data_IF_875768023421
#
_entry.id   IF_875768023421
#
_cell.length_a   1.000
_cell.length_b   1.000
_cell.length_c   1.000
_cell.angle_alpha   90.00
_cell.angle_beta   90.00
_cell.angle_gamma   90.00
#
_symmetry.space_group_name_H-M   'P 1'
#
loop_
_entity.id
_entity.type
_entity.pdbx_description
1 polymer ?
#
# COMPACT_ATOMS: atom_id res chain seq x y z
N UNK A 1 -13.36 74.44 71.16
CA UNK A 1 -12.97 75.46 69.92
C UNK A 1 -12.38 74.78 69.44
N UNK A 2 -12.23 74.94 68.04
CA UNK A 2 -11.46 74.74 67.08
C UNK A 2 -10.03 74.45 67.17
N UNK A 3 -9.54 72.97 66.46
CA UNK A 3 -9.29 72.48 65.48
C UNK A 3 -7.96 73.19 65.15
N UNK A 4 -6.93 72.31 64.62
CA UNK A 4 -6.28 72.84 63.42
C UNK A 4 -5.20 71.79 63.74
N UNK A 5 -4.21 71.06 62.77
CA UNK A 5 -3.86 70.64 61.49
C UNK A 5 -2.59 70.09 60.92
N UNK A 6 -2.78 69.69 60.00
CA UNK A 6 -1.70 68.98 59.35
C UNK A 6 -0.49 67.97 59.97
N UNK A 7 -0.27 66.67 59.98
CA UNK A 7 0.53 66.17 58.78
C UNK A 7 -0.01 65.37 58.09
N UNK A 8 -0.09 65.35 56.66
CA UNK A 8 -0.27 64.13 55.59
C UNK A 8 0.65 63.52 55.17
N UNK A 9 0.15 62.41 54.66
CA UNK A 9 1.09 61.32 54.26
C UNK A 9 1.02 59.96 55.12
N UNK A 10 -0.19 59.06 54.88
CA UNK A 10 0.52 57.67 55.67
C UNK A 10 -0.80 56.63 55.83
N UNK A 11 -1.35 57.26 54.33
CA UNK A 11 -2.74 56.33 54.50
C UNK A 11 -3.31 56.16 53.58
N UNK A 12 -2.83 55.57 52.33
CA UNK A 12 -3.07 55.03 51.25
C UNK A 12 -2.38 53.34 50.97
N UNK A 13 -2.56 52.36 52.35
CA UNK A 13 -1.61 51.35 52.11
C UNK A 13 -2.01 50.54 53.13
N UNK A 14 -3.68 50.42 53.10
CA UNK A 14 -4.23 49.33 54.10
C UNK A 14 -6.16 48.92 53.97
N UNK A 15 -6.56 49.15 52.13
CA UNK A 15 -7.67 48.74 51.99
C UNK A 15 -7.63 48.10 50.75
N UNK A 16 -6.19 47.45 50.00
CA UNK A 16 -6.54 46.85 49.21
C UNK A 16 -6.04 45.47 48.91
N UNK A 17 -6.06 44.84 50.31
CA UNK A 17 -5.26 43.77 51.29
C UNK A 17 -6.46 42.81 51.26
N UNK A 18 -7.75 42.99 50.89
CA UNK A 18 -8.77 41.71 51.01
C UNK A 18 -9.69 41.40 50.07
N UNK A 19 -9.18 41.14 48.65
CA UNK A 19 -9.96 40.81 47.56
C UNK A 19 -8.88 39.90 46.82
N UNK A 20 -7.84 39.13 47.59
CA UNK A 20 -7.09 38.14 47.05
C UNK A 20 -8.06 36.77 47.84
N UNK A 21 -9.08 36.58 47.12
CA UNK A 21 -9.42 35.06 48.18
C UNK A 21 -10.88 34.01 46.88
N UNK A 22 -10.95 33.32 46.56
CA UNK A 22 -12.10 32.68 45.80
C UNK A 22 -11.96 33.54 43.86
N UNK A 23 -11.00 33.13 43.54
CA UNK A 23 -10.71 32.31 42.49
C UNK A 23 -10.56 31.28 42.20
N UNK A 24 -10.87 30.35 42.97
CA UNK A 24 -11.51 29.26 42.07
C UNK A 24 -11.42 28.76 40.54
N UNK A 25 -10.43 28.47 39.83
CA UNK A 25 -9.99 28.14 38.88
C UNK A 25 -11.63 26.93 38.34
N UNK A 26 -12.60 27.28 38.23
CA UNK A 26 -13.45 26.54 37.43
C UNK A 26 -12.79 26.10 36.55
N UNK A 27 -12.67 24.67 36.46
CA UNK A 27 -12.58 24.31 35.09
C UNK A 27 -13.62 24.04 34.53
N UNK A 28 -14.08 25.40 33.53
CA UNK A 28 -15.03 24.76 32.81
C UNK A 28 -14.71 23.82 31.98
N UNK A 29 -15.91 22.87 32.30
CA UNK A 29 -15.88 21.40 31.70
C UNK A 29 -16.06 22.09 30.43
N UNK A 30 -15.27 21.94 29.50
CA UNK A 30 -15.36 22.55 28.28
C UNK A 30 -16.32 21.48 27.41
N UNK A 31 -17.60 22.14 27.02
CA UNK A 31 -18.40 21.03 26.46
C UNK A 31 -18.23 20.00 25.80
N UNK A 32 -18.27 18.61 25.73
CA UNK A 32 -18.02 17.86 24.88
C UNK A 32 -17.77 18.51 23.19
N UNK A 33 -16.55 18.25 22.95
CA UNK A 33 -16.60 18.57 21.91
C UNK A 33 -17.27 18.19 20.30
N UNK A 34 -18.27 19.09 19.95
CA UNK A 34 -19.49 18.18 19.42
C UNK A 34 -19.19 18.42 17.60
N UNK A 35 -19.17 17.41 17.25
CA UNK A 35 -18.94 17.11 15.75
C UNK A 35 -20.94 17.41 15.16
N UNK A 36 -20.41 18.66 14.38
CA UNK A 36 -21.77 18.38 13.11
C UNK A 36 -21.84 17.13 12.62
N UNK A 37 -23.12 16.07 12.51
CA UNK A 37 -23.19 14.55 11.98
C UNK A 37 -23.70 15.11 11.01
N UNK A 38 -23.63 14.94 9.34
CA UNK A 38 -24.70 14.86 8.38
C UNK A 38 -25.60 13.24 8.29
N UNK A 39 -26.55 13.59 8.17
CA UNK A 39 -27.44 11.81 7.40
C UNK A 39 -26.67 11.04 6.95
N UNK A 40 -25.61 11.27 6.10
CA UNK A 40 -24.69 10.38 5.25
C UNK A 40 -23.41 10.25 5.96
N UNK A 41 -23.17 10.71 7.34
CA UNK A 41 -21.67 11.19 7.87
C UNK A 41 -21.80 9.96 9.25
N UNK A 42 -20.63 9.79 9.89
CA UNK A 42 -19.97 9.06 11.28
C UNK A 42 -19.13 10.15 12.07
N UNK A 43 -19.17 10.87 12.83
CA UNK A 43 -18.64 11.54 13.54
C UNK A 43 -19.01 11.70 15.25
N UNK A 44 -17.84 12.11 15.82
CA UNK A 44 -17.01 12.17 17.30
C UNK A 44 -16.25 12.24 17.51
N UNK A 45 -15.75 12.20 19.06
CA UNK A 45 -14.80 12.00 19.66
C UNK A 45 -14.00 11.17 20.01
N UNK A 46 -12.51 10.74 19.41
CA UNK A 46 -11.86 10.28 20.34
C UNK A 46 -11.28 10.43 21.60
N UNK A 47 -11.43 9.77 22.30
CA UNK A 47 -10.01 9.95 23.81
C UNK A 47 -9.84 8.39 24.19
N UNK A 48 -8.31 9.02 24.74
CA UNK A 48 -7.85 7.24 26.03
C UNK A 48 -8.43 8.08 27.45
N UNK A 49 -7.48 7.64 28.31
CA UNK A 49 -6.81 7.83 29.39
C UNK A 49 -6.23 9.06 29.63
N UNK A 50 -5.54 9.30 28.78
CA UNK A 50 -4.76 10.77 28.29
C UNK A 50 -5.56 11.98 28.12
N UNK A 51 -6.88 11.58 27.32
CA UNK A 51 -7.42 12.92 27.09
C UNK A 51 -7.99 12.50 25.50
N UNK A 52 -7.89 14.00 25.26
CA UNK A 52 -8.52 13.46 23.48
C UNK A 52 -7.42 13.04 23.04
N UNK A 53 -7.73 12.04 21.51
CA UNK A 53 -6.10 11.54 20.86
C UNK A 53 -6.37 12.30 20.07
N UNK A 54 -5.35 12.94 19.41
CA UNK A 54 -5.17 13.56 18.04
C UNK A 54 -4.34 12.94 17.19
N UNK A 55 -4.75 12.96 15.59
CA UNK A 55 -3.67 12.32 14.85
C UNK A 55 -3.88 10.68 15.03
N UNK A 56 -5.13 10.44 15.47
CA UNK A 56 -5.22 8.94 15.00
C UNK A 56 -6.53 8.69 13.54
N UNK A 57 -6.46 7.37 13.42
CA UNK A 57 -7.40 6.69 12.06
C UNK A 57 -8.66 6.54 13.21
N UNK A 58 -9.74 6.84 12.12
CA UNK A 58 -10.76 6.20 12.53
C UNK A 58 -11.18 5.43 10.85
N UNK A 59 -11.38 4.55 11.44
CA UNK A 59 -11.80 3.16 10.33
C UNK A 59 -12.94 2.99 10.56
N UNK A 60 -13.64 2.85 9.25
CA UNK A 60 -15.37 2.67 9.14
C UNK A 60 -15.17 1.58 8.01
N UNK A 61 -15.48 0.07 8.38
CA UNK A 61 -15.36 -0.77 7.50
C UNK A 61 -16.67 -1.87 7.55
N UNK A 62 -17.45 -1.95 5.71
CA UNK A 62 -18.64 -2.91 5.60
C UNK A 62 -17.96 -3.66 4.84
N UNK A 63 -18.75 -4.66 4.80
CA UNK A 63 -18.91 -6.20 3.39
C UNK A 63 -20.49 -5.66 3.28
N UNK A 64 -21.31 -5.42 3.64
CA UNK A 64 -22.50 -4.85 3.13
C UNK A 64 -22.87 -4.33 1.82
N UNK A 65 -21.99 -3.63 0.93
CA UNK A 65 -21.56 -2.99 -0.20
C UNK A 65 -21.50 -4.13 -1.53
N UNK A 66 -21.88 -4.36 -3.10
CA UNK A 66 -21.57 -4.84 -3.72
C UNK A 66 -19.56 -5.29 -3.73
N UNK A 67 -18.80 -5.07 -3.21
CA UNK A 67 -17.32 -5.24 -2.87
C UNK A 67 -17.22 -4.64 -1.64
N UNK A 68 -16.44 -5.52 -0.68
CA UNK A 68 -15.79 -4.80 0.38
C UNK A 68 -15.45 -3.57 0.98
N UNK A 69 -15.78 -2.51 1.56
CA UNK A 69 -15.63 -1.43 1.61
C UNK A 69 -15.15 -0.46 3.12
N UNK A 70 -13.59 -0.03 3.32
CA UNK A 70 -13.49 1.04 4.35
C UNK A 70 -12.86 2.21 3.75
N UNK A 71 -13.35 2.91 4.96
CA UNK A 71 -13.53 4.75 4.83
C UNK A 71 -12.40 5.20 5.84
N UNK A 72 -11.42 5.69 6.08
CA UNK A 72 -10.34 6.08 7.45
C UNK A 72 -10.40 7.73 7.05
N UNK A 73 -10.33 8.10 8.18
CA UNK A 73 -10.11 9.47 8.31
C UNK A 73 -9.19 9.71 9.64
N UNK A 74 -9.01 10.94 10.03
CA UNK A 74 -8.20 11.68 10.90
C UNK A 74 -8.21 12.18 12.29
N UNK A 75 -8.16 11.98 13.19
CA UNK A 75 -8.73 13.18 14.33
C UNK A 75 -7.90 14.34 14.41
N UNK A 76 -8.74 15.37 14.28
CA UNK A 76 -7.75 16.65 14.97
C UNK A 76 -7.59 16.96 16.48
N UNK A 77 -6.86 17.98 16.93
CA UNK A 77 -5.85 18.25 17.78
C UNK A 77 -6.76 17.71 19.10
N UNK A 78 -8.28 18.17 19.25
CA UNK A 78 -9.35 18.10 19.93
C UNK A 78 -9.79 16.35 20.04
N UNK A 79 -9.05 15.56 18.63
CA UNK A 79 -9.63 14.05 19.25
C UNK A 79 -11.12 14.01 18.05
N UNK A 80 -11.56 15.17 17.80
CA UNK A 80 -12.70 15.11 16.95
C UNK A 80 -12.54 14.51 15.27
N UNK A 81 -13.34 13.66 14.57
CA UNK A 81 -13.62 12.80 13.02
C UNK A 81 -14.66 13.06 12.64
N UNK A 82 -14.92 13.54 11.62
CA UNK A 82 -16.03 12.99 10.96
C UNK A 82 -15.33 12.33 9.57
N UNK A 83 -16.07 11.04 9.45
CA UNK A 83 -16.49 10.58 8.50
C UNK A 83 -17.93 10.82 7.20
N UNK A 84 -17.19 11.54 6.13
CA UNK A 84 -18.53 12.11 5.84
C UNK A 84 -18.82 10.93 4.50
N UNK A 85 -19.97 10.88 3.90
CA UNK A 85 -20.54 10.67 2.90
C UNK A 85 -20.05 9.19 2.45
N UNK A 86 -20.83 8.33 3.49
CA UNK A 86 -20.59 6.70 3.89
C UNK A 86 -21.83 6.29 2.52
N UNK A 87 -21.37 5.41 2.01
CA UNK A 87 -22.80 4.67 1.61
C UNK A 87 -23.46 4.04 2.82
N UNK A 88 -24.96 3.92 1.92
CA UNK A 88 -25.72 3.01 3.40
C UNK A 88 -25.50 1.59 3.76
N UNK A 89 -24.78 1.66 4.22
CA UNK A 89 -24.87 -0.11 4.84
C UNK A 89 -24.35 0.05 6.37
N UNK A 90 -24.35 -1.33 7.39
CA UNK A 90 -23.83 -1.36 8.72
C UNK A 90 -22.00 -1.44 8.46
N UNK A 91 -21.69 -0.60 9.60
CA UNK A 91 -20.35 -0.07 9.65
C UNK A 91 -19.61 -1.01 11.07
N UNK A 92 -18.67 -1.34 10.63
CA UNK A 92 -17.87 -1.92 11.85
C UNK A 92 -16.75 -0.80 12.15
N UNK A 93 -16.86 0.11 13.53
CA UNK A 93 -15.81 1.30 13.31
C UNK A 93 -14.76 1.12 14.55
N UNK A 94 -13.72 1.41 14.41
CA UNK A 94 -12.27 1.29 15.33
C UNK A 94 -11.36 2.39 14.72
N UNK A 95 -10.89 2.47 15.83
CA UNK A 95 -9.68 3.57 16.37
C UNK A 95 -8.49 2.68 15.81
N UNK A 96 -7.12 3.47 15.05
CA UNK A 96 -5.81 2.79 15.32
C UNK A 96 -4.92 4.05 15.55
N UNK A 97 -3.58 4.14 15.80
CA UNK A 97 -2.31 5.09 15.88
C UNK A 97 -1.31 4.60 16.00
N UNK A 98 -0.15 5.01 15.96
CA UNK A 98 0.68 4.94 16.24
C UNK A 98 0.88 5.52 17.46
N UNK A 99 1.87 4.49 18.55
CA UNK A 99 1.75 3.99 19.93
C UNK A 99 0.39 3.91 20.56
N UNK A 100 -0.60 2.88 19.76
CA UNK A 100 -1.89 2.25 20.03
C UNK A 100 -2.06 0.99 19.75
N UNK A 101 -2.59 0.18 19.96
CA UNK A 101 -3.72 -1.10 19.35
C UNK A 101 -4.76 -0.62 18.49
N UNK A 102 -5.47 -1.71 17.83
CA UNK A 102 -6.84 -1.47 17.79
C UNK A 102 -7.88 -1.33 18.51
N UNK A 103 -8.35 -0.24 18.65
CA UNK A 103 -9.61 -0.47 19.72
C UNK A 103 -10.84 -1.84 19.59
N UNK A 104 -11.57 -1.71 20.56
CA UNK A 104 -12.39 -2.56 19.76
C UNK A 104 -13.64 -1.85 18.58
N UNK A 105 -13.95 -3.08 18.28
CA UNK A 105 -14.49 -2.68 16.61
C UNK A 105 -15.85 -2.53 17.60
N UNK A 106 -16.82 -1.32 17.04
CA UNK A 106 -18.10 -0.67 17.46
C UNK A 106 -18.94 -0.82 15.74
N UNK A 107 -19.96 -1.44 16.18
CA UNK A 107 -21.01 -2.07 14.92
C UNK A 107 -21.81 -0.54 14.99
N UNK A 108 -22.08 0.26 13.88
CA UNK A 108 -22.96 1.50 13.90
C UNK A 108 -23.84 1.74 12.05
N UNK A 109 -24.61 2.49 12.06
CA UNK A 109 -25.05 3.29 10.38
C UNK A 109 -24.43 4.47 10.82
N UNK A 110 -25.14 4.92 9.60
CA UNK A 110 -24.52 6.65 9.11
C UNK A 110 -25.08 7.50 9.65
N UNK A 111 -25.55 8.68 10.20
CA UNK A 111 -26.06 9.46 10.24
C UNK A 111 -25.77 9.84 12.55
N UNK A 112 -24.87 9.00 12.91
CA UNK A 112 -24.77 9.01 14.19
C UNK A 112 -23.38 9.30 14.50
N UNK A 113 -23.65 10.30 15.63
CA UNK A 113 -22.62 10.39 16.94
C UNK A 113 -21.91 9.40 17.41
N UNK A 114 -20.95 9.02 17.66
CA UNK A 114 -20.20 7.73 18.15
C UNK A 114 -18.76 8.17 18.99
N UNK A 115 -18.78 8.51 19.66
CA UNK A 115 -17.55 8.50 20.66
C UNK A 115 -16.93 7.37 20.38
N UNK A 116 -15.15 7.49 20.23
CA UNK A 116 -14.49 5.76 20.51
C UNK A 116 -13.34 5.88 21.09
N UNK A 117 -13.27 4.80 22.18
CA UNK A 117 -12.26 4.93 23.28
C UNK A 117 -10.64 4.00 22.49
N UNK A 118 -9.65 4.68 21.99
CA UNK A 118 -8.32 4.42 21.88
C UNK A 118 -7.96 3.57 23.06
N UNK A 119 -6.86 2.69 22.71
CA UNK A 119 -6.31 1.66 23.83
C UNK A 119 -4.71 1.72 23.45
N UNK A 120 -4.58 1.91 24.82
CA UNK A 120 -2.23 2.63 24.47
C UNK A 120 -1.88 0.98 24.07
N UNK A 121 -1.07 0.86 23.41
CA UNK A 121 -0.29 0.12 23.17
C UNK A 121 0.35 -0.45 24.67
N UNK A 122 0.68 -1.98 24.83
CA UNK A 122 0.98 -2.82 26.10
C UNK A 122 2.66 -2.60 26.21
N UNK A 123 3.02 -2.64 25.28
CA UNK A 123 4.68 -2.23 25.01
C UNK A 123 4.91 -1.63 23.67
N UNK A 124 6.43 -1.75 23.51
CA UNK A 124 7.12 -1.32 22.89
C UNK A 124 7.03 -2.19 20.90
N UNK A 125 6.96 -3.22 21.02
CA UNK A 125 6.71 -4.13 20.29
C UNK A 125 5.35 -3.88 19.87
N UNK A 126 4.16 -3.97 20.53
CA UNK A 126 2.88 -3.96 20.37
C UNK A 126 2.62 -2.67 19.48
N UNK A 127 3.13 -1.39 19.84
CA UNK A 127 2.86 -0.20 18.89
C UNK A 127 3.97 -0.82 17.35
N UNK A 128 4.78 -1.42 17.38
CA UNK A 128 5.60 -1.53 16.30
C UNK A 128 4.99 -2.03 15.22
N UNK A 129 4.00 -3.03 15.92
CA UNK A 129 3.08 -3.82 14.62
C UNK A 129 2.66 -3.27 13.74
N UNK A 130 2.20 -1.65 14.38
CA UNK A 130 1.12 -0.86 13.36
C UNK A 130 2.24 -0.38 12.61
N UNK A 131 3.50 0.26 12.74
CA UNK A 131 4.18 1.49 12.03
C UNK A 131 4.17 0.56 10.35
N UNK A 132 4.42 1.72 9.59
CA UNK A 132 4.21 1.76 8.36
C UNK A 132 5.96 0.30 7.54
N UNK A 133 5.57 -0.14 6.61
CA UNK A 133 6.21 -1.40 6.17
C UNK A 133 8.36 -0.99 6.05
N UNK A 134 8.12 0.36 5.86
CA UNK A 134 9.25 0.76 5.33
C UNK A 134 10.49 1.40 6.73
N UNK A 135 9.62 1.33 8.05
CA UNK A 135 10.41 1.48 9.12
C UNK A 135 10.78 -0.08 9.36
N UNK A 136 10.56 -1.25 9.49
CA UNK A 136 10.91 -2.66 9.31
C UNK A 136 11.74 -2.90 8.39
N UNK A 137 11.49 -2.24 7.34
CA UNK A 137 12.81 -1.91 6.07
C UNK A 137 13.64 -1.73 6.05
N UNK A 138 13.90 -0.68 7.00
CA UNK A 138 15.20 0.36 7.40
C UNK A 138 16.04 -0.40 7.86
N UNK A 139 15.46 -1.79 8.81
CA UNK A 139 16.22 -2.33 9.39
C UNK A 139 17.12 -3.45 8.65
N UNK A 140 17.15 -3.29 7.25
CA UNK A 140 17.95 -4.10 6.22
C UNK A 140 19.26 -4.05 6.31
N UNK A 141 20.31 -4.56 6.75
CA UNK A 141 21.79 -3.71 6.39
C UNK A 141 22.02 -3.86 5.05
N UNK A 142 22.49 -2.42 4.55
CA UNK A 142 22.34 -2.45 3.38
C UNK A 142 24.48 -2.89 3.10
N UNK A 143 24.93 -3.34 2.67
CA UNK A 143 26.05 -3.52 2.24
C UNK A 143 27.41 -1.90 2.25
N UNK A 144 27.98 -1.83 2.64
CA UNK A 144 28.63 -0.73 3.74
C UNK A 144 29.11 -0.01 1.53
N UNK A 145 29.92 1.45 1.44
CA UNK A 145 30.46 1.85 0.21
C UNK A 145 31.72 1.05 -0.15
N UNK A 146 32.40 0.96 1.09
CA UNK A 146 33.81 0.24 1.36
C UNK A 146 33.51 -0.79 0.60
N UNK A 147 32.59 -1.66 0.40
CA UNK A 147 32.90 -3.46 -0.20
C UNK A 147 32.24 -2.86 -1.54
N UNK A 148 32.37 -2.14 -2.10
CA UNK A 148 32.11 -1.47 -3.89
C UNK A 148 33.68 -1.70 -4.46
N UNK A 149 33.67 -1.53 -5.63
CA UNK A 149 32.83 -2.72 -6.76
C UNK A 149 32.94 -3.73 -6.08
N UNK A 150 31.87 -4.99 -6.41
CA UNK A 150 31.50 -6.21 -6.06
C UNK A 150 32.67 -6.29 -6.63
N UNK A 151 33.01 -8.08 -6.28
CA UNK A 151 33.95 -8.67 -6.03
C UNK A 151 33.85 -10.51 -6.58
N UNK A 152 32.45 -10.76 -6.75
CA UNK A 152 32.10 -11.30 -7.22
C UNK A 152 31.85 -12.66 -6.63
N UNK A 153 31.86 -13.99 -6.60
CA UNK A 153 31.59 -15.31 -5.83
C UNK A 153 32.49 -15.63 -4.64
N UNK A 154 33.80 -15.79 -5.56
CA UNK A 154 34.99 -15.56 -4.88
C UNK A 154 35.36 -14.63 -4.00
N UNK A 155 34.83 -14.14 -4.05
CA UNK A 155 35.35 -12.07 -3.34
C UNK A 155 34.35 -11.76 -2.39
N UNK A 156 33.74 -10.95 -2.50
CA UNK A 156 32.72 -10.17 -1.12
C UNK A 156 31.39 -10.73 -1.38
N UNK A 157 30.96 -12.04 -2.47
CA UNK A 157 29.84 -12.26 -2.74
C UNK A 157 28.82 -11.10 -3.38
N UNK A 158 28.94 -10.11 -3.64
CA UNK A 158 28.54 -8.75 -4.61
C UNK A 158 29.03 -9.05 -6.35
N UNK A 159 27.65 -9.08 -6.74
CA UNK A 159 27.83 -9.02 -7.99
C UNK A 159 29.02 -8.13 -8.75
N UNK A 160 29.95 -8.54 -9.55
CA UNK A 160 31.26 -7.41 -10.07
C UNK A 160 30.60 -6.58 -11.19
N UNK A 161 29.38 -6.64 -11.37
CA UNK A 161 28.28 -5.36 -12.38
C UNK A 161 28.03 -4.17 -11.33
N UNK A 162 27.75 -5.21 -9.88
CA UNK A 162 27.36 -3.21 -8.60
C UNK A 162 28.58 -2.90 -8.29
N UNK A 163 28.79 -1.45 -9.53
CA UNK A 163 30.29 -0.88 -9.02
C UNK A 163 30.04 -0.22 -8.09
N UNK A 164 29.25 0.33 -7.16
CA UNK A 164 29.17 1.34 -6.46
C UNK A 164 27.85 1.08 -5.61
N UNK A 165 27.71 1.53 -4.22
CA UNK A 165 26.72 1.09 -3.08
C UNK A 165 25.28 1.38 -4.27
N UNK A 166 25.18 2.09 -4.78
CA UNK A 166 23.81 3.14 -5.25
C UNK A 166 23.09 2.32 -6.67
N UNK A 167 24.11 0.96 -7.03
CA UNK A 167 23.55 -0.34 -7.82
C UNK A 167 22.87 -0.82 -6.85
N UNK A 168 23.05 -1.58 -5.74
CA UNK A 168 22.77 -2.28 -4.86
C UNK A 168 21.44 -1.78 -4.65
N UNK A 169 21.44 -0.84 -4.08
CA UNK A 169 20.02 0.04 -2.94
C UNK A 169 19.20 -0.11 -4.22
N UNK A 170 19.57 0.74 -5.72
CA UNK A 170 18.94 0.71 -6.78
C UNK A 170 17.63 -0.74 -7.53
N UNK A 171 18.70 -1.58 -6.92
CA UNK A 171 18.36 -2.70 -7.40
C UNK A 171 17.22 -3.56 -6.36
N UNK A 172 17.61 -3.38 -5.28
CA UNK A 172 16.52 -3.88 -3.67
C UNK A 172 15.06 -3.03 -4.00
N UNK A 173 15.06 -1.78 -4.96
CA UNK A 173 13.91 -0.43 -5.07
C UNK A 173 13.16 -0.90 -6.14
N UNK A 174 14.00 -1.33 -7.14
CA UNK A 174 13.55 -1.15 -8.65
C UNK A 174 13.04 -2.71 -8.80
N UNK A 175 13.73 -4.20 -8.32
CA UNK A 175 13.49 -5.16 -8.34
C UNK A 175 13.26 -6.10 -7.31
N UNK A 176 12.88 -5.63 -6.17
CA UNK A 176 12.08 -6.14 -4.70
C UNK A 176 11.14 -5.55 -4.43
N UNK A 177 11.25 -4.11 -4.09
CA UNK A 177 10.20 -3.31 -3.10
C UNK A 177 8.95 -2.90 -4.36
N UNK A 178 9.27 -2.79 -5.63
CA UNK A 178 8.29 -2.83 -6.61
C UNK A 178 6.96 -4.05 -6.69
N UNK A 179 7.10 -5.25 -6.29
CA UNK A 179 6.32 -6.17 -6.64
C UNK A 179 5.92 -7.09 -4.61
N UNK A 180 6.93 -6.10 -3.53
CA UNK A 180 7.17 -6.85 -2.85
C UNK A 180 6.81 -5.49 -1.75
N UNK A 181 5.57 -5.60 -0.95
CA UNK A 181 5.51 -4.45 0.46
C UNK A 181 6.44 -5.02 1.05
N UNK A 182 8.15 -4.66 0.96
CA UNK A 182 9.00 -4.74 2.04
C UNK A 182 8.93 -4.20 3.51
N UNK A 183 9.36 -5.05 4.22
CA UNK A 183 8.62 -4.79 5.91
C UNK A 183 7.13 -4.52 6.32
N UNK A 184 6.32 -5.26 5.08
CA UNK A 184 4.89 -5.94 5.69
C UNK A 184 5.19 -7.09 6.71
N UNK A 185 4.67 -7.49 7.76
CA UNK A 185 4.11 -8.43 8.09
C UNK A 185 4.82 -9.89 7.46
N UNK A 186 4.20 -10.34 6.62
CA UNK A 186 4.20 -11.59 5.56
C UNK A 186 6.04 -11.28 5.30
N UNK A 187 6.58 -10.60 4.99
CA UNK A 187 7.71 -10.01 4.42
C UNK A 187 8.83 -10.12 5.38
N UNK A 188 8.67 -9.89 6.84
CA UNK A 188 9.40 -9.27 7.76
C UNK A 188 9.83 -10.88 8.65
N UNK A 189 8.47 -11.77 8.75
CA UNK A 189 8.55 -13.04 9.16
C UNK A 189 8.80 -13.88 8.58
N UNK A 190 8.81 -15.36 8.63
CA UNK A 190 8.90 -16.15 7.91
C UNK A 190 7.74 -17.45 8.55
N UNK A 191 7.02 -18.07 7.56
CA UNK A 191 6.31 -19.07 7.82
C UNK A 191 6.65 -20.32 8.53
N UNK A 192 5.49 -20.41 9.50
CA UNK A 192 6.24 -21.90 10.58
C UNK A 192 6.51 -22.97 10.11
N UNK A 193 5.81 -23.48 8.91
CA UNK A 193 6.14 -24.31 8.08
C UNK A 193 7.74 -24.41 7.52
N UNK A 194 8.25 -23.56 6.54
CA UNK A 194 9.84 -23.23 6.52
C UNK A 194 10.49 -22.96 7.22
N UNK A 195 9.76 -22.75 8.88
CA UNK A 195 11.05 -22.81 9.69
C UNK A 195 11.20 -24.35 10.67
N UNK A 196 10.42 -24.73 10.36
CA UNK A 196 10.33 -26.24 11.12
C UNK A 196 11.23 -27.54 10.69
N UNK A 197 12.16 -27.16 9.51
CA UNK A 197 13.12 -28.39 9.25
C UNK A 197 14.31 -27.86 8.72
N UNK A 198 14.38 -26.56 9.45
CA UNK A 198 16.15 -25.77 8.69
C UNK A 198 16.44 -24.74 10.06
N UNK A 199 17.62 -23.93 9.52
CA UNK A 199 17.71 -22.30 9.77
C UNK A 199 17.28 -21.53 9.01
N UNK A 200 17.12 -20.60 9.50
CA UNK A 200 16.67 -19.47 8.46
C UNK A 200 16.61 -19.40 7.27
N UNK A 201 18.21 -19.60 6.68
CA UNK A 201 19.00 -19.51 5.56
C UNK A 201 18.32 -20.51 4.81
N UNK A 202 17.77 -21.72 5.30
CA UNK A 202 17.16 -22.53 3.86
C UNK A 202 15.15 -22.17 4.19
N UNK A 203 14.94 -21.95 5.36
CA UNK A 203 13.59 -21.27 4.75
C UNK A 203 13.65 -20.15 3.84
N UNK A 204 14.63 -18.86 4.23
CA UNK A 204 14.67 -18.20 2.88
C UNK A 204 14.90 -18.28 1.55
N UNK A 205 15.49 -19.68 1.40
CA UNK A 205 15.50 -20.30 -0.10
C UNK A 205 14.38 -21.05 -0.46
N UNK A 206 13.47 -21.47 0.42
CA UNK A 206 12.39 -22.40 0.57
C UNK A 206 11.10 -20.85 0.00
N UNK A 207 11.27 -20.06 0.78
CA UNK A 207 10.51 -18.72 0.37
C UNK A 207 10.37 -18.20 -1.05
N UNK A 208 12.14 -18.40 -2.02
CA UNK A 208 12.41 -17.76 -2.97
C UNK A 208 12.05 -18.60 -4.04
N UNK A 209 11.66 -19.97 -3.81
CA UNK A 209 11.12 -21.00 -4.67
C UNK A 209 9.94 -21.54 -4.54
N UNK A 210 9.18 -20.76 -4.02
CA UNK A 210 7.67 -20.96 -3.46
C UNK A 210 6.64 -20.22 -4.92
N UNK A 211 5.67 -20.74 -5.59
CA UNK A 211 4.46 -20.39 -6.33
C UNK A 211 5.32 -20.79 -7.90
N UNK A 212 4.71 -20.09 -8.71
CA UNK A 212 5.11 -19.75 -9.89
C UNK A 212 5.86 -18.55 -10.27
N UNK A 213 6.39 -17.59 -9.56
CA UNK A 213 6.93 -16.70 -9.77
C UNK A 213 8.53 -17.07 -9.89
N UNK A 214 8.92 -18.98 -8.51
CA UNK A 214 10.24 -19.19 -8.18
C UNK A 214 11.89 -18.31 -9.12
N UNK A 215 11.10 -18.78 -10.63
CA UNK A 215 12.29 -18.56 -11.64
C UNK A 215 13.16 -17.29 -11.71
N UNK A 216 12.45 -16.32 -11.66
CA UNK A 216 12.05 -14.89 -11.34
C UNK A 216 12.78 -14.40 -10.16
N UNK A 217 12.27 -14.62 -9.28
CA UNK A 217 12.60 -14.68 -7.60
C UNK A 217 14.18 -15.37 -7.61
N UNK A 218 14.92 -16.08 -8.05
CA UNK A 218 15.53 -16.59 -8.28
C UNK A 218 16.60 -15.68 -9.10
N UNK A 219 16.65 -15.33 -10.62
CA UNK A 219 17.13 -14.41 -11.34
C UNK A 219 17.34 -12.98 -10.45
N UNK A 220 16.56 -12.57 -10.24
CA UNK A 220 16.62 -11.05 -9.77
C UNK A 220 17.16 -11.44 -8.11
N UNK A 221 17.44 -12.15 -7.33
CA UNK A 221 17.93 -12.27 -6.22
C UNK A 221 19.34 -12.90 -6.73
N UNK A 222 19.49 -13.26 -7.88
CA UNK A 222 20.72 -13.82 -8.17
C UNK A 222 22.14 -12.24 -8.83
N UNK A 223 20.94 -11.05 -9.62
CA UNK A 223 21.38 -9.58 -9.71
C UNK A 223 22.69 -8.92 -8.46
N UNK A 224 22.37 -9.62 -7.53
CA UNK A 224 23.25 -9.12 -6.09
C UNK A 224 23.94 -9.79 -5.32
N UNK A 225 24.08 -11.00 -5.52
CA UNK A 225 25.14 -12.72 -5.30
C UNK A 225 24.70 -12.95 -4.03
N UNK A 226 25.36 -13.88 -3.61
CA UNK A 226 25.54 -14.60 -2.77
C UNK A 226 25.36 -14.11 -1.36
N UNK A 227 25.51 -12.80 -0.96
CA UNK A 227 25.68 -11.75 0.01
C UNK A 227 24.20 -11.02 0.45
N UNK A 228 23.41 -11.05 -0.71
CA UNK A 228 21.74 -10.72 -0.45
C UNK A 228 21.19 -11.33 0.47
N UNK A 229 21.52 -12.70 -0.09
CA UNK A 229 20.44 -13.73 0.75
C UNK A 229 21.00 -13.79 2.32
N UNK A 230 22.34 -13.59 3.03
CA UNK A 230 22.47 -13.39 3.82
C UNK A 230 22.07 -12.32 4.59
N UNK A 231 22.10 -11.06 3.96
CA UNK A 231 21.45 -9.86 4.93
C UNK A 231 19.65 -10.01 4.80
N UNK A 232 18.57 -10.80 3.99
CA UNK A 232 17.72 -10.78 4.15
C UNK A 232 17.15 -11.78 5.36
N UNK A 233 18.40 -12.49 5.84
CA UNK A 233 18.44 -13.60 6.74
C UNK A 233 18.39 -12.96 7.97
N UNK A 234 19.66 -12.49 7.88
CA UNK A 234 19.85 -11.84 9.26
C UNK A 234 18.96 -10.55 9.81
N UNK A 235 18.12 -9.94 8.63
CA UNK A 235 17.06 -8.58 8.55
C UNK A 235 15.93 -9.50 9.44
N UNK A 236 15.29 -11.02 9.21
CA UNK A 236 14.66 -11.63 9.65
C UNK A 236 14.55 -12.34 11.14
N UNK A 237 15.82 -12.54 11.06
CA UNK A 237 16.20 -13.12 12.35
C UNK A 237 16.40 -12.24 13.52
N UNK A 238 17.07 -11.13 13.30
CA UNK A 238 17.21 -10.01 14.18
C UNK A 238 15.91 -9.75 14.49
N UNK A 239 14.63 -9.29 13.58
CA UNK A 239 13.61 -9.00 13.91
C UNK A 239 12.40 -10.37 14.89
N UNK A 240 13.10 -11.07 14.74
CA UNK A 240 12.89 -12.38 15.72
C UNK A 240 12.40 -12.33 17.04
N UNK A 241 14.14 -12.24 16.94
CA UNK A 241 14.98 -11.59 18.24
C UNK A 241 14.49 -10.16 19.26
N UNK A 242 13.15 -10.20 18.55
CA UNK A 242 12.83 -8.86 19.23
C UNK A 242 13.64 -7.22 18.82
N UNK A 243 14.02 -7.37 17.56
CA UNK A 243 14.83 -5.94 17.13
C UNK A 243 13.52 -5.48 16.95
N UNK A 244 13.60 -4.12 17.24
CA UNK A 244 12.39 -3.10 16.87
C UNK A 244 13.16 -1.72 15.86
N UNK A 245 12.00 -1.27 14.99
CA UNK A 245 12.46 0.08 14.15
C UNK A 245 13.26 0.97 15.37
N UNK A 246 14.12 1.53 15.12
CA UNK A 246 14.77 2.56 16.53
C UNK A 246 13.93 3.93 16.26
N UNK A 247 13.50 4.29 15.23
CA UNK A 247 12.67 5.19 15.28
C UNK A 247 10.74 5.37 15.40
N UNK A 248 10.47 5.96 16.18
CA UNK A 248 8.91 6.11 16.46
C UNK A 248 7.94 6.67 14.78
N UNK A 249 7.08 6.48 13.89
CA UNK A 249 6.69 7.26 13.42
C UNK A 249 5.92 8.31 13.64
N UNK A 250 5.73 9.37 13.08
CA UNK A 250 5.36 10.44 13.83
C UNK A 250 3.34 10.59 13.48
N UNK A 251 2.36 11.06 14.40
CA UNK A 251 1.18 10.90 13.69
C UNK A 251 0.55 11.85 12.63
N UNK A 252 0.06 12.29 11.78
CA UNK A 252 -0.70 13.25 10.94
C UNK A 252 -1.01 14.66 12.11
N UNK A 253 -0.18 15.23 11.88
CA UNK A 253 -0.54 16.83 12.06
C UNK A 253 -0.60 17.90 11.07
N UNK A 254 -1.03 18.74 12.04
CA UNK A 254 -1.69 20.38 10.45
C UNK A 254 -2.58 19.54 9.55
N UNK A 255 -2.27 20.11 8.36
CA UNK A 255 -2.97 19.70 7.01
C UNK A 255 -3.25 18.24 6.44
N UNK A 256 -1.95 17.42 7.66
CA UNK A 256 -2.28 16.11 7.12
C UNK A 256 -3.15 15.24 7.85
N UNK A 257 -3.79 16.05 8.77
CA UNK A 257 -5.52 15.04 9.46
C UNK A 257 -6.52 15.44 8.32
N UNK A 258 -6.29 16.30 6.86
CA UNK A 258 -7.60 16.44 6.30
C UNK A 258 -7.69 15.10 5.68
N UNK A 259 -7.12 14.51 5.52
CA UNK A 259 -6.89 12.84 4.53
C UNK A 259 -7.84 12.01 5.15
N UNK A 260 -9.16 11.89 3.81
CA UNK A 260 -10.17 10.91 3.75
C UNK A 260 -9.18 10.07 2.64
N UNK A 261 -9.74 8.64 2.94
CA UNK A 261 -9.23 7.33 2.35
C UNK A 261 -9.93 6.86 2.40
N UNK A 262 -10.53 6.38 0.90
CA UNK A 262 -11.68 5.08 0.65
C UNK A 262 -11.01 3.55 -0.18
N UNK A 263 -11.33 2.43 0.83
CA UNK A 263 -10.75 1.87 0.19
C UNK A 263 -11.34 0.70 -0.27
N UNK A 264 -11.11 -0.19 -1.68
CA UNK A 264 -12.31 -0.89 -2.08
C UNK A 264 -11.13 -2.56 -1.89
N UNK A 265 -11.79 -3.53 -1.63
CA UNK A 265 -11.41 -5.15 -2.40
C UNK A 265 -11.91 -4.89 -3.29
N UNK A 266 -11.23 -5.49 -4.34
CA UNK A 266 -11.52 -5.58 -5.74
C UNK A 266 -9.71 -6.23 -6.56
N UNK A 267 -10.55 -7.30 -7.62
CA UNK A 267 -9.76 -8.39 -7.97
C UNK A 267 -10.15 -9.49 -7.32
N UNK A 268 -9.40 -10.54 -7.24
CA UNK A 268 -9.53 -12.09 -6.91
C UNK A 268 -8.74 -12.38 -5.85
N UNK A 269 -8.87 -13.24 -4.97
CA UNK A 269 -7.95 -13.67 -3.42
C UNK A 269 -6.18 -14.23 -4.45
N UNK A 270 -6.56 -15.03 -5.29
CA UNK A 270 -5.50 -15.85 -5.94
C UNK A 270 -4.59 -14.81 -6.77
N UNK A 271 -5.16 -13.62 -7.65
CA UNK A 271 -4.79 -12.89 -8.61
C UNK A 271 -3.85 -11.86 -7.68
N UNK A 272 -2.92 -11.11 -8.87
CA UNK A 272 -1.76 -10.73 -8.38
C UNK A 272 -2.06 -9.34 -9.40
N UNK A 273 -2.32 -7.40 -8.45
CA UNK A 273 -3.06 -6.75 -9.14
C UNK A 273 -1.65 -5.61 -9.29
N UNK A 274 -1.45 -5.41 -10.62
CA UNK A 274 0.11 -5.01 -10.95
C UNK A 274 0.01 -3.45 -11.27
N UNK A 275 -0.72 -3.09 -12.04
CA UNK A 275 -0.66 -1.32 -12.69
C UNK A 275 -2.74 -1.20 -12.34
N UNK A 276 -3.08 0.32 -12.51
CA UNK A 276 -4.03 0.31 -12.50
C UNK A 276 -4.23 1.79 -13.47
N UNK A 277 -5.57 2.37 -14.01
CA UNK A 277 -5.77 3.18 -14.62
C UNK A 277 -6.73 3.65 -14.12
N UNK A 278 -6.97 5.12 -13.98
CA UNK A 278 -8.12 5.83 -13.95
C UNK A 278 -8.65 6.70 -14.57
N UNK A 279 -8.15 7.56 -15.52
CA UNK A 279 -8.51 8.21 -16.18
C UNK A 279 -6.97 8.65 -17.31
N UNK A 280 -7.20 9.27 -18.44
CA UNK A 280 -6.14 10.02 -19.20
C UNK A 280 -5.10 10.81 -18.28
N UNK A 281 -3.85 10.77 -18.50
CA UNK A 281 -3.31 11.30 -17.58
C UNK A 281 -2.68 12.89 -18.47
N UNK A 282 -3.25 12.81 -19.30
CA UNK A 282 -3.30 14.38 -20.28
C UNK A 282 -4.68 15.18 -19.77
N UNK A 283 -5.69 14.29 -19.35
CA UNK A 283 -6.80 15.43 -19.17
C UNK A 283 -7.65 14.47 -17.60
N UNK A 284 -7.60 14.68 -16.46
CA UNK A 284 -8.19 13.74 -15.72
C UNK A 284 -9.77 13.49 -16.19
N UNK A 285 -10.47 14.64 -16.34
CA UNK A 285 -11.59 14.89 -16.67
C UNK A 285 -12.21 13.80 -17.43
N UNK A 286 -10.96 13.09 -18.57
CA UNK A 286 -11.59 11.96 -19.48
C UNK A 286 -12.56 11.28 -18.50
N UNK A 287 -12.61 10.32 -17.29
CA UNK A 287 -13.21 9.00 -16.65
C UNK A 287 -13.62 9.68 -15.51
N UNK A 288 -13.80 10.90 -15.31
CA UNK A 288 -13.90 11.91 -13.79
C UNK A 288 -15.04 10.88 -13.15
N UNK A 289 -15.00 10.35 -11.77
CA UNK A 289 -15.57 8.86 -11.07
C UNK A 289 -16.22 8.00 -11.81
N UNK A 290 -15.45 7.63 -12.74
CA UNK A 290 -15.51 6.69 -14.19
C UNK A 290 -14.61 5.31 -13.57
N UNK A 291 -14.89 3.90 -14.05
CA UNK A 291 -14.60 3.12 -13.79
C UNK A 291 -12.92 2.81 -13.63
N UNK A 292 -12.45 2.07 -12.68
CA UNK A 292 -10.59 2.31 -12.79
C UNK A 292 -10.39 1.10 -13.14
N UNK A 293 -9.80 0.32 -13.89
CA UNK A 293 -9.27 -0.75 -14.75
C UNK A 293 -7.74 -1.06 -14.11
N UNK A 294 -7.74 -2.16 -14.14
CA UNK A 294 -6.50 -3.12 -13.31
C UNK A 294 -5.76 -3.99 -14.36
N UNK A 295 -4.53 -4.00 -13.98
CA UNK A 295 -3.92 -5.39 -14.89
C UNK A 295 -3.51 -6.27 -14.05
N UNK A 296 -3.06 -7.88 -14.03
CA UNK A 296 -3.24 -8.82 -13.18
C UNK A 296 -1.66 -9.44 -13.47
N UNK A 297 -0.96 -8.58 -14.63
CA UNK A 297 0.06 -9.00 -15.34
C UNK A 297 -0.01 -10.82 -15.12
N UNK A 298 1.05 -11.76 -15.14
CA UNK A 298 0.82 -13.05 -15.44
C UNK A 298 -0.09 -14.14 -14.38
N UNK A 299 -1.01 -13.21 -13.66
CA UNK A 299 -1.44 -13.83 -12.53
C UNK A 299 -2.67 -14.64 -13.36
N UNK A 300 -3.70 -13.62 -14.20
CA UNK A 300 -4.78 -13.95 -14.51
C UNK A 300 -5.09 -13.39 -15.73
N UNK A 301 -6.06 -13.77 -17.22
CA UNK A 301 -6.51 -12.89 -18.13
C UNK A 301 -7.82 -12.34 -18.21
N UNK A 302 -8.16 -11.99 -16.31
CA UNK A 302 -9.36 -11.06 -15.99
C UNK A 302 -8.82 -9.58 -15.70
N UNK A 303 -9.25 -9.01 -15.97
CA UNK A 303 -8.72 -7.45 -15.82
C UNK A 303 -9.98 -7.14 -15.06
N UNK A 304 -9.29 -6.34 -13.44
CA UNK A 304 -10.00 -6.09 -12.42
C UNK A 304 -10.63 -4.79 -13.03
N UNK A 305 -12.02 -4.34 -12.63
CA UNK A 305 -12.77 -3.43 -12.77
C UNK A 305 -13.25 -2.44 -11.22
N UNK A 306 -13.07 -1.80 -11.30
CA UNK A 306 -13.65 -0.75 -9.94
C UNK A 306 -14.67 0.23 -10.07
N UNK A 307 -15.90 0.38 -9.94
CA UNK A 307 -16.53 1.37 -9.80
C UNK A 307 -17.01 2.06 -8.32
N UNK A 308 -16.07 3.09 -8.42
CA UNK A 308 -15.81 3.60 -6.33
C UNK A 308 -17.36 4.48 -6.21
N UNK A 309 -17.82 4.81 -7.37
CA UNK A 309 -19.31 5.21 -7.27
C UNK A 309 -20.26 4.58 -6.25
N UNK A 310 -20.17 3.10 -7.11
CA UNK A 310 -21.29 1.95 -7.10
C UNK A 310 -20.40 1.44 -6.01
N UNK A 311 -19.66 1.17 -5.16
CA UNK A 311 -18.70 0.71 -4.88
C UNK A 311 -18.83 -0.87 -5.04
N UNK A 312 -18.69 -1.17 -6.30
CA UNK A 312 -18.80 -2.38 -7.13
C UNK A 312 -17.29 -2.61 -7.34
N UNK A 313 -17.21 -3.87 -7.79
CA UNK A 313 -15.78 -4.71 -7.94
C UNK A 313 -16.83 -5.74 -9.41
N UNK A 314 -16.13 -5.59 -10.58
CA UNK A 314 -16.13 -6.29 -11.50
C UNK A 314 -15.06 -6.83 -12.83
N UNK A 315 -15.14 -7.85 -13.38
CA UNK A 315 -13.63 -8.38 -14.06
C UNK A 315 -14.12 -8.13 -15.47
N UNK A 316 -13.33 -8.13 -16.41
CA UNK A 316 -13.23 -8.99 -17.61
C UNK A 316 -12.45 -9.20 -18.46
N UNK A 317 -12.96 -10.50 -19.48
CA UNK A 317 -11.77 -11.57 -19.85
C UNK A 317 -10.66 -10.34 -20.51
N UNK A 318 -9.83 -10.54 -20.76
CA UNK A 318 -8.99 -9.94 -21.84
C UNK A 318 -8.58 -11.16 -22.75
N UNK A 319 -8.63 -11.03 -24.61
CA UNK A 319 -8.41 -12.15 -25.20
C UNK A 319 -7.30 -12.04 -25.81
N UNK A 320 -7.09 -12.85 -26.08
CA UNK A 320 -5.37 -13.76 -26.90
C UNK A 320 -6.35 -14.30 -28.26
N UNK A 321 -5.57 -13.90 -29.04
CA UNK A 321 -5.65 -14.26 -30.84
C UNK A 321 -5.31 -15.50 -30.78
N UNK A 322 -4.34 -16.26 -30.42
CA UNK A 322 -3.65 -17.64 -30.89
C UNK A 322 -3.96 -18.76 -29.77
N UNK A 323 -4.44 -19.42 -29.99
CA UNK A 323 -4.89 -20.75 -28.78
C UNK A 323 -3.76 -21.36 -28.14
N UNK A 324 -2.70 -20.88 -29.26
CA UNK A 324 -1.13 -21.92 -28.36
C UNK A 324 -0.25 -20.67 -27.68
N UNK A 325 -0.89 -19.70 -27.35
CA UNK A 325 -0.68 -18.62 -26.24
C UNK A 325 0.03 -19.26 -25.13
N UNK A 326 1.09 -19.26 -24.38
CA UNK A 326 1.69 -20.17 -23.42
C UNK A 326 0.86 -19.22 -22.41
N UNK A 327 0.24 -20.56 -21.18
CA UNK A 327 -0.24 -19.57 -20.00
C UNK A 327 0.64 -20.02 -19.42
N UNK A 328 0.52 -19.41 -17.98
CA UNK A 328 1.51 -19.25 -16.86
C UNK A 328 1.08 -20.31 -15.64
N UNK A 329 0.22 -21.07 -16.43
CA UNK A 329 -0.03 -22.96 -15.63
C UNK A 329 1.16 -23.76 -16.09
N UNK A 330 1.58 -23.23 -17.19
CA UNK A 330 2.64 -23.96 -17.74
C UNK A 330 4.36 -23.46 -17.09
N UNK A 331 4.13 -22.88 -16.37
CA UNK A 331 5.45 -22.40 -15.42
C UNK A 331 5.41 -23.58 -13.81
N UNK A 332 6.83 -23.62 -13.76
CA UNK A 332 7.84 -24.43 -13.00
C UNK A 332 6.90 -24.14 -11.52
N UNK A 333 6.52 -24.78 -10.42
CA UNK A 333 6.23 -24.17 -9.03
C UNK A 333 7.25 -24.64 -8.31
N UNK A 334 6.92 -24.02 -6.62
CA UNK A 334 7.21 -24.71 -5.87
C UNK A 334 5.99 -24.68 -4.69
N UNK A 335 6.43 -25.40 -3.68
CA UNK A 335 5.61 -25.50 -2.67
C UNK A 335 4.63 -23.89 -1.97
N UNK A 336 4.11 -23.48 -1.98
CA UNK A 336 3.63 -22.47 -1.08
C UNK A 336 2.65 -22.80 -0.10
N UNK A 337 3.15 -21.83 1.15
CA UNK A 337 2.40 -22.15 2.56
C UNK A 337 1.11 -21.67 2.83
N UNK A 338 0.64 -21.20 1.96
CA UNK A 338 -0.75 -20.33 1.83
C UNK A 338 -1.72 -21.24 0.58
N UNK A 339 -1.22 -21.57 -0.20
CA UNK A 339 -1.88 -22.14 -1.04
C UNK A 339 -1.65 -23.16 -1.81
N UNK A 340 -0.68 -24.13 -1.29
CA UNK A 340 -0.01 -25.58 -1.14
C UNK A 340 0.72 -25.95 -2.66
N UNK A 341 0.45 -27.38 -3.14
CA UNK A 341 1.23 -26.93 -4.79
C UNK A 341 0.03 -26.53 -5.85
N UNK A 342 -0.84 -26.09 -5.42
CA UNK A 342 -1.72 -25.42 -6.33
C UNK A 342 -1.34 -24.11 -7.85
N UNK A 343 -1.20 -24.74 -8.72
CA UNK A 343 -0.68 -23.01 -9.69
C UNK A 343 -1.71 -22.41 -9.95
N UNK A 344 -1.81 -21.13 -9.19
CA UNK A 344 -2.77 -20.47 -9.11
C UNK A 344 -3.45 -19.23 -9.81
N UNK A 345 -1.90 -19.26 -10.67
CA UNK A 345 -1.83 -17.97 -11.81
C UNK A 345 -2.10 -18.77 -13.02
N UNK A 346 -3.37 -18.32 -14.10
CA UNK A 346 -3.27 -18.86 -15.61
C UNK A 346 -3.61 -17.93 -16.59
N UNK A 347 -2.64 -16.68 -16.44
CA UNK A 347 -2.93 -15.85 -17.47
C UNK A 347 -2.15 -16.19 -18.81
N UNK A 348 -2.71 -15.91 -19.69
CA UNK A 348 -2.24 -16.12 -21.18
C UNK A 348 -1.43 -14.77 -21.30
N UNK A 349 -2.32 -13.87 -21.71
CA UNK A 349 -1.96 -12.35 -22.05
C UNK A 349 -0.86 -11.69 -21.39
N UNK A 350 -0.36 -11.72 -19.95
CA UNK A 350 0.34 -10.93 -18.84
C UNK A 350 0.24 -9.79 -19.17
N UNK A 351 -0.65 -9.54 -18.93
CA UNK A 351 -1.56 -7.89 -19.02
C UNK A 351 -1.23 -6.74 -17.94
N UNK A 352 -0.07 -5.43 -18.80
CA UNK A 352 0.75 -4.53 -18.19
C UNK A 352 0.24 -3.15 -18.64
N UNK A 353 0.46 -2.22 -18.36
CA UNK A 353 0.64 -0.81 -18.15
C UNK A 353 -0.22 -0.61 -18.34
N UNK A 354 -1.68 -0.20 -17.97
CA UNK A 354 -2.95 0.02 -18.69
C UNK A 354 -3.01 1.53 -18.88
N UNK A 355 -3.18 1.80 -19.99
CA UNK A 355 -3.25 4.15 -20.30
C UNK A 355 -4.77 4.09 -20.71
N UNK A 356 -4.99 5.36 -20.54
CA UNK A 356 -6.61 5.69 -21.06
C UNK A 356 -6.36 6.86 -21.75
N UNK A 357 -6.95 6.93 -23.24
CA UNK A 357 -6.83 7.64 -24.20
C UNK A 357 -7.72 8.82 -24.01
N UNK A 358 -7.56 9.80 -24.86
CA UNK A 358 -8.38 11.11 -24.62
C UNK A 358 -10.48 10.73 -25.47
N UNK A 359 -10.53 9.35 -25.56
CA UNK A 359 -12.05 8.88 -25.88
C UNK A 359 -12.49 7.46 -24.49
N UNK A 360 -11.85 7.20 -24.16
CA UNK A 360 -12.12 6.66 -22.81
C UNK A 360 -11.55 5.08 -23.08
N UNK A 361 -10.76 4.77 -24.01
CA UNK A 361 -10.68 3.87 -24.27
C UNK A 361 -9.44 3.45 -23.54
N UNK A 362 -9.64 2.21 -23.30
CA UNK A 362 -8.28 1.46 -22.67
C UNK A 362 -6.86 0.53 -23.18
N UNK A 363 -5.89 1.02 -22.61
CA UNK A 363 -4.45 0.67 -23.81
C UNK A 363 -4.28 -0.42 -22.82
N UNK A 364 -3.83 -1.53 -23.44
CA UNK A 364 -3.19 -2.63 -22.43
C UNK A 364 -1.41 -2.45 -23.31
N UNK A 365 -0.45 -2.77 -22.89
CA UNK A 365 0.84 -3.94 -23.00
C UNK A 365 0.31 -5.06 -22.76
N UNK A 366 0.03 -6.07 -23.67
CA UNK A 366 -0.23 -7.19 -23.66
C UNK A 366 -0.02 -8.76 -24.56
N UNK A 367 0.14 -9.57 -24.41
CA UNK A 367 0.62 -10.56 -25.14
C UNK A 367 -0.64 -11.38 -25.89
N UNK A 368 -0.71 -11.38 -27.38
CA UNK A 368 -2.13 -11.92 -27.65
C UNK A 368 -1.71 -13.07 -28.62
N UNK A 369 -0.18 -13.21 -29.01
CA UNK A 369 0.04 -14.69 -29.42
C UNK A 369 1.73 -15.38 -29.07
N UNK A 370 1.75 -16.42 -29.50
CA UNK A 370 3.34 -16.53 -28.89
C UNK A 370 4.37 -15.60 -29.26
N UNK A 371 5.74 -16.14 -28.34
CA UNK A 371 6.61 -15.26 -28.80
C UNK A 371 7.30 -14.74 -30.29
N UNK A 372 7.37 -16.18 -30.59
CA UNK A 372 7.89 -16.24 -31.89
C UNK A 372 7.26 -14.97 -32.87
N UNK A 373 7.52 -14.12 -33.59
CA UNK A 373 7.13 -13.13 -34.07
C UNK A 373 7.16 -13.59 -35.50
N UNK A 374 5.83 -12.95 -36.51
CA UNK A 374 4.89 -13.77 -37.70
C UNK A 374 6.10 -13.09 -38.68
N UNK A 375 5.85 -13.98 -40.07
CA UNK A 375 7.12 -13.79 -41.16
C UNK A 375 7.57 -12.27 -41.16
N UNK A 376 6.06 -11.35 -41.53
CA UNK A 376 6.29 -10.31 -41.66
C UNK A 376 6.74 -8.93 -40.64
N UNK A 377 7.76 -9.64 -39.63
CA UNK A 377 8.51 -8.76 -38.64
C UNK A 377 9.82 -9.31 -38.59
N UNK A 378 10.01 -10.14 -39.72
CA UNK A 378 11.41 -10.55 -39.70
C UNK A 378 12.47 -10.23 -40.71
N UNK A 379 13.71 -10.60 -41.19
CA UNK A 379 14.03 -10.13 -42.11
C UNK A 379 13.85 -10.70 -43.62
N UNK A 380 14.06 -9.61 -44.38
CA UNK A 380 13.49 -10.37 -45.97
C UNK A 380 12.09 -9.69 -45.78
N UNK A 381 11.39 -9.31 -44.73
CA UNK A 381 10.18 -8.74 -45.39
C UNK A 381 10.41 -7.23 -45.47
N UNK A 382 9.14 -6.62 -46.73
CA UNK A 382 8.81 -5.84 -47.02
C UNK A 382 8.49 -4.65 -46.06
N UNK A 383 7.66 -4.93 -45.11
CA UNK A 383 7.25 -4.35 -44.07
C UNK A 383 8.18 -3.39 -43.24
N UNK A 384 8.00 -1.97 -43.32
CA UNK A 384 8.92 -0.68 -42.96
C UNK A 384 9.59 -1.10 -41.32
N UNK A 385 8.97 -1.86 -40.34
CA UNK A 385 9.66 -2.20 -39.14
C UNK A 385 10.42 -3.03 -39.30
N UNK A 386 10.39 -4.28 -40.14
CA UNK A 386 11.40 -5.42 -40.38
C UNK A 386 12.64 -4.38 -41.22
N UNK A 387 12.32 -3.72 -41.90
CA UNK A 387 13.71 -2.98 -42.95
C UNK A 387 14.41 -2.40 -41.74
N UNK A 388 13.72 -1.51 -40.70
CA UNK A 388 14.33 -0.80 -39.88
C UNK A 388 15.21 -1.80 -38.98
N UNK A 389 14.26 -2.62 -37.93
CA UNK A 389 14.95 -3.95 -36.95
C UNK A 389 14.11 -4.89 -36.98
N UNK A 390 14.58 -6.09 -37.78
CA UNK A 390 13.72 -7.13 -38.00
C UNK A 390 13.90 -7.43 -36.27
N UNK A 391 12.69 -8.24 -36.15
CA UNK A 391 12.74 -9.18 -34.92
C UNK A 391 12.16 -10.47 -35.03
N UNK A 392 13.14 -11.70 -34.45
CA UNK A 392 12.68 -13.05 -34.28
C UNK A 392 11.71 -13.49 -33.21
N UNK A 393 11.34 -12.38 -31.98
CA UNK A 393 10.52 -12.14 -31.15
C UNK A 393 9.98 -11.25 -30.97
N UNK A 394 8.73 -11.15 -30.17
CA UNK A 394 8.35 -9.99 -29.61
C UNK A 394 7.01 -10.93 -28.05
N UNK A 395 7.41 -10.09 -27.17
CA UNK A 395 7.17 -10.59 -25.78
C UNK A 395 5.23 -10.08 -25.61
N UNK A 396 4.76 -8.84 -25.12
CA UNK A 396 3.93 -8.45 -25.02
C UNK A 396 3.31 -7.18 -26.81
N UNK A 397 1.87 -6.95 -27.24
CA UNK A 397 1.92 -6.57 -27.96
C UNK A 397 1.20 -5.23 -27.65
N UNK A 398 0.08 -4.67 -28.62
CA UNK A 398 -1.30 -4.04 -27.86
C UNK A 398 -2.19 -4.80 -27.78
N UNK A 399 -2.90 -3.80 -26.94
CA UNK A 399 -4.50 -4.06 -27.04
C UNK A 399 -5.31 -3.06 -26.62
N UNK A 400 -6.78 -2.88 -27.32
CA UNK A 400 -7.75 -1.89 -26.81
C UNK A 400 -8.93 -2.21 -26.75
N UNK A 401 -9.67 -1.49 -25.30
CA UNK A 401 -10.55 -2.41 -24.51
C UNK A 401 -11.55 -0.69 -24.98
N UNK A 402 -12.67 -0.98 -25.61
CA UNK A 402 -13.45 0.00 -25.64
C UNK A 402 -14.72 0.29 -24.55
N UNK A 403 -15.19 0.44 -23.56
CA UNK A 403 -15.59 0.02 -22.70
C UNK A 403 -17.35 0.64 -22.95
N UNK A 404 -17.35 1.76 -23.89
CA UNK A 404 -18.64 1.94 -24.60
C UNK A 404 -19.37 0.92 -25.42
N UNK A 405 -18.73 0.14 -25.82
CA UNK A 405 -18.88 -0.75 -26.97
C UNK A 405 -18.86 -2.11 -26.42
N UNK A 406 -17.83 -2.36 -25.64
CA UNK A 406 -17.35 -3.85 -24.75
C UNK A 406 -16.57 -4.22 -25.83
N UNK A 407 -15.80 -3.68 -27.01
CA UNK A 407 -15.09 -4.47 -27.76
C UNK A 407 -13.59 -4.29 -27.37
N UNK A 408 -12.76 -5.49 -27.72
CA UNK A 408 -11.37 -5.27 -27.66
C UNK A 408 -10.51 -5.83 -29.25
N UNK A 409 -9.43 -5.04 -29.63
CA UNK A 409 -9.44 -4.48 -30.66
C UNK A 409 -7.58 -4.85 -29.98
N UNK A 410 -7.03 -6.35 -30.82
CA UNK A 410 -5.70 -6.77 -30.36
C UNK A 410 -5.04 -6.28 -31.98
N UNK A 411 -3.93 -5.66 -31.38
CA UNK A 411 -2.88 -4.77 -32.11
C UNK A 411 -1.84 -5.85 -32.48
N UNK A 412 -1.26 -6.72 -33.33
CA UNK A 412 -0.02 -7.23 -33.69
C UNK A 412 1.54 -6.46 -33.88
N UNK A 413 1.88 -6.20 -32.75
CA UNK A 413 2.75 -5.00 -32.93
C UNK A 413 4.53 -6.51 -33.14
N UNK A 414 5.10 -5.93 -34.35
CA UNK A 414 6.62 -6.41 -34.64
C UNK A 414 7.57 -5.98 -32.68
N UNK A 415 7.26 -4.97 -32.76
CA UNK A 415 8.30 -4.25 -31.28
C UNK A 415 7.39 -5.19 -30.30
N UNK A 416 7.89 -5.63 -28.78
CA UNK A 416 7.71 -6.00 -27.75
C UNK A 416 7.37 -4.36 -27.20
N UNK A 417 6.11 -4.41 -26.27
CA UNK A 417 5.36 -3.24 -25.57
C UNK A 417 5.92 -3.95 -24.32
N UNK A 418 6.24 -2.65 -23.47
CA UNK A 418 6.77 -2.72 -22.17
C UNK A 418 4.93 -1.54 -20.80
#
# INVERSE_FOLDING_TARGET
MRTSLHVTIAAILAVVLCLAGAGSGLKAQRAPATVQVGSTDLGGVVTSSKGPEAGVWVVAETTDLPTKFAKVVVTDDQGRYLIPELPKASYEVWVRGYGLVDSPKVKTEIGRQLNLTAVQAPSAAAAAEYYPGVYWYSLLQIPSKSEFPGTGVNGNGIREVMKTQHYWIDTVKNSCQSCHALGSKGMRTLEKEWTSAGNSLQAWTRRVQAGQARANMALTLGQFGPKALALFVDWTDRIAAGELPTEKPQRPQGVERNVVISMWEWSMPKAYLHDAISTDKRNPRVNANGPIYGSTEASTDMVPILDPVKNAASQIKHPYRDPKTPSSLELTHGHSPYWGDEPIWDGHTSIHNPIMDEKGRVWFTARIRPEANPAYCKAGSDHPSAKVVPLENSGRQLSMYDPKTGKWSLIDTCFSTQ
#
